data_IF_530049732661
#
_entry.id   IF_530049732661
#
_cell.length_a   1.000
_cell.length_b   1.000
_cell.length_c   1.000
_cell.angle_alpha   90.00
_cell.angle_beta   90.00
_cell.angle_gamma   90.00
#
_symmetry.space_group_name_H-M   'P 1'
#
loop_
_entity.id
_entity.type
_entity.pdbx_description
1 polymer ?
#
# COMPACT_ATOMS: atom_id res chain seq x y z
N UNK A 1 -16.82 22.71 36.36
CA UNK A 1 -17.28 21.53 35.98
C UNK A 1 -18.76 20.72 36.13
N UNK A 2 -18.91 20.72 34.65
CA UNK A 2 -20.10 20.27 34.22
C UNK A 2 -20.00 18.77 35.00
N UNK A 3 -20.86 18.50 35.65
CA UNK A 3 -21.82 16.90 35.85
C UNK A 3 -21.33 16.02 34.95
N UNK A 4 -20.27 14.92 35.59
CA UNK A 4 -20.04 13.98 34.54
C UNK A 4 -21.04 13.24 34.15
N UNK A 5 -21.58 13.66 33.14
CA UNK A 5 -22.70 12.45 32.27
C UNK A 5 -21.94 11.50 32.21
N UNK A 6 -22.85 10.27 32.71
CA UNK A 6 -22.65 8.79 32.57
C UNK A 6 -22.38 8.11 31.66
N UNK A 7 -21.55 7.43 30.63
CA UNK A 7 -21.42 6.78 29.39
C UNK A 7 -22.57 6.40 29.16
N UNK A 8 -22.86 6.37 28.30
CA UNK A 8 -24.62 6.03 27.21
C UNK A 8 -24.72 4.87 27.12
N UNK A 9 -23.81 3.89 27.37
CA UNK A 9 -23.80 2.62 27.79
C UNK A 9 -24.07 2.02 29.16
N UNK A 10 -23.50 2.99 30.11
CA UNK A 10 -23.52 2.64 31.35
C UNK A 10 -25.10 2.88 31.89
N UNK A 11 -25.78 4.04 31.31
CA UNK A 11 -27.13 4.15 31.52
C UNK A 11 -27.94 3.13 30.57
N UNK A 12 -28.11 2.69 29.67
CA UNK A 12 -28.49 1.30 29.28
C UNK A 12 -28.49 0.42 30.12
N UNK A 13 -27.42 -0.38 30.80
CA UNK A 13 -26.86 -1.19 32.04
C UNK A 13 -27.70 -1.13 32.99
N UNK A 14 -27.50 0.15 33.21
CA UNK A 14 -28.32 0.31 34.23
C UNK A 14 -30.32 0.20 34.61
N UNK A 15 -30.31 1.44 33.41
CA UNK A 15 -31.87 0.75 32.96
C UNK A 15 -32.14 -0.55 32.53
N UNK A 16 -31.34 -1.65 32.44
CA UNK A 16 -31.40 -3.01 31.87
C UNK A 16 -32.06 -3.86 33.24
N UNK A 17 -31.30 -3.06 34.86
CA UNK A 17 -31.21 -3.67 35.80
C UNK A 17 -32.81 -3.64 36.89
N UNK A 18 -32.93 -4.72 37.14
CA UNK A 18 -34.43 -4.54 38.08
C UNK A 18 -34.67 -3.58 38.56
N UNK A 19 -35.77 -3.24 38.60
CA UNK A 19 -36.45 -1.97 39.15
C UNK A 19 -36.64 -1.76 40.38
N UNK A 20 -36.64 -2.77 41.31
CA UNK A 20 -36.15 -2.62 42.93
C UNK A 20 -34.66 -2.72 43.27
N UNK A 21 -34.03 -3.01 42.52
CA UNK A 21 -32.39 -2.46 42.59
C UNK A 21 -32.01 -1.22 42.98
N UNK A 22 -31.97 -0.51 44.07
CA UNK A 22 -31.11 0.58 44.56
C UNK A 22 -30.03 1.69 43.33
N UNK A 23 -29.30 0.68 42.97
CA UNK A 23 -28.74 1.24 41.86
C UNK A 23 -29.62 1.93 40.65
N UNK A 24 -30.22 1.47 40.07
CA UNK A 24 -30.87 2.17 39.69
C UNK A 24 -32.02 3.18 39.82
N UNK A 25 -32.29 2.82 41.10
CA UNK A 25 -33.53 3.99 41.89
C UNK A 25 -32.39 5.18 42.18
N UNK A 26 -31.58 5.04 43.01
CA UNK A 26 -30.55 6.09 43.11
C UNK A 26 -29.25 6.51 42.46
N UNK A 27 -29.38 7.59 42.50
CA UNK A 27 -28.56 8.81 41.88
C UNK A 27 -27.33 7.91 41.35
N UNK A 28 -26.80 8.84 39.76
CA UNK A 28 -25.21 8.47 39.46
C UNK A 28 -24.46 8.30 39.86
N UNK A 29 -23.97 8.47 41.58
CA UNK A 29 -22.85 8.89 42.60
C UNK A 29 -22.92 7.59 43.14
N UNK A 30 -23.99 7.12 43.24
CA UNK A 30 -23.62 5.04 43.73
C UNK A 30 -22.63 4.95 43.35
N UNK A 31 -21.53 4.20 44.32
CA UNK A 31 -20.52 3.42 44.12
C UNK A 31 -21.06 1.89 43.05
N UNK A 32 -22.45 1.16 43.18
CA UNK A 32 -22.39 0.65 42.43
C UNK A 32 -22.35 0.84 40.78
N UNK A 33 -23.28 1.85 40.74
CA UNK A 33 -23.20 2.86 39.34
C UNK A 33 -21.51 3.75 38.44
N UNK A 34 -20.71 3.98 39.32
CA UNK A 34 -19.39 4.11 39.63
C UNK A 34 -18.61 2.64 38.50
N UNK A 35 -19.20 1.57 39.77
CA UNK A 35 -18.60 0.08 39.37
C UNK A 35 -18.70 -0.03 37.93
N UNK A 36 -20.43 -0.15 37.67
CA UNK A 36 -20.89 -0.02 36.06
C UNK A 36 -20.19 0.84 35.33
N UNK A 37 -19.91 2.24 35.23
CA UNK A 37 -19.50 2.54 34.68
C UNK A 37 -18.02 2.15 33.61
N UNK A 38 -17.00 1.49 34.69
CA UNK A 38 -15.71 0.79 34.12
C UNK A 38 -16.35 0.24 32.80
N UNK A 39 -17.94 -0.96 33.14
CA UNK A 39 -17.66 -1.99 32.09
C UNK A 39 -18.80 -1.41 30.77
N UNK A 40 -19.42 0.39 30.96
CA UNK A 40 -19.94 0.75 29.87
C UNK A 40 -18.83 2.00 29.30
N UNK A 41 -18.06 2.46 29.86
CA UNK A 41 -16.83 2.94 29.08
C UNK A 41 -15.95 2.03 28.27
N UNK A 42 -15.85 0.61 28.92
CA UNK A 42 -15.05 -0.55 27.87
C UNK A 42 -16.00 -0.74 27.05
N UNK A 43 -16.87 -1.21 26.97
CA UNK A 43 -18.19 -1.31 25.76
C UNK A 43 -18.33 -0.35 25.32
N UNK A 44 -18.11 1.36 25.29
CA UNK A 44 -18.24 1.97 24.29
C UNK A 44 -16.63 2.23 23.48
N UNK A 45 -15.69 2.10 24.24
CA UNK A 45 -14.32 1.85 23.27
C UNK A 45 -14.79 0.09 22.11
N UNK A 46 -15.03 -0.64 22.71
CA UNK A 46 -15.19 -1.57 21.91
C UNK A 46 -16.12 -1.20 20.63
N UNK A 47 -17.15 -0.69 21.31
CA UNK A 47 -18.44 -0.35 20.43
C UNK A 47 -17.94 0.68 19.24
N UNK A 48 -17.11 1.44 19.30
CA UNK A 48 -15.90 2.45 18.54
C UNK A 48 -14.98 1.61 17.96
N UNK A 49 -14.88 0.65 18.08
CA UNK A 49 -13.17 -0.30 17.41
C UNK A 49 -14.12 -1.00 16.63
N UNK A 50 -15.58 -1.38 16.71
CA UNK A 50 -16.06 -2.42 15.69
C UNK A 50 -16.84 -1.61 14.50
N UNK A 51 -17.31 0.16 15.14
CA UNK A 51 -18.23 0.81 13.87
C UNK A 51 -17.25 1.46 13.34
N UNK A 52 -15.70 1.77 13.92
CA UNK A 52 -14.63 2.19 13.25
C UNK A 52 -14.44 0.54 11.98
N UNK A 53 -14.17 0.15 12.42
CA UNK A 53 -13.80 -1.59 11.67
C UNK A 53 -15.05 -1.78 10.46
N UNK A 54 -15.85 -1.57 10.81
CA UNK A 54 -17.02 -1.29 10.10
C UNK A 54 -17.33 -0.63 9.40
N UNK A 55 -17.02 0.52 9.48
CA UNK A 55 -17.01 1.96 8.44
C UNK A 55 -15.86 1.69 7.36
N UNK A 56 -14.42 0.77 7.62
CA UNK A 56 -13.58 0.57 6.73
C UNK A 56 -14.10 -0.56 5.64
N UNK A 57 -15.05 -1.05 5.80
CA UNK A 57 -15.53 -2.20 4.56
C UNK A 57 -15.96 -1.63 3.59
N UNK A 58 -16.05 -0.62 3.63
CA UNK A 58 -16.26 0.03 1.85
C UNK A 58 -15.68 0.68 1.74
N UNK A 59 -14.88 0.42 0.57
CA UNK A 59 -13.58 1.40 -0.24
C UNK A 59 -13.95 2.74 0.27
N UNK A 60 -14.65 3.50 -0.64
CA UNK A 60 -15.16 5.35 -0.03
C UNK A 60 -14.84 5.73 0.77
N UNK A 61 -15.71 5.01 2.00
CA UNK A 61 -15.14 5.78 3.56
C UNK A 61 -14.14 4.83 3.85
N UNK A 62 -13.31 4.31 3.65
CA UNK A 62 -11.92 4.01 3.88
C UNK A 62 -10.79 5.07 4.21
N UNK A 63 -10.59 5.42 5.64
CA UNK A 63 -9.93 6.22 6.11
C UNK A 63 -8.28 5.80 5.39
N UNK A 64 -7.64 7.08 5.27
CA UNK A 64 -6.70 6.87 4.43
C UNK A 64 -5.38 7.30 5.30
N UNK A 65 -5.74 7.68 6.86
CA UNK A 65 -4.68 8.28 7.32
C UNK A 65 -4.22 6.63 7.96
N UNK A 66 -4.81 5.77 7.81
CA UNK A 66 -3.88 4.66 8.68
C UNK A 66 -2.50 4.85 8.11
N UNK A 67 -1.55 3.89 9.11
CA UNK A 67 -0.53 3.72 8.51
C UNK A 67 -0.15 2.37 7.70
N UNK A 68 0.94 2.50 6.38
CA UNK A 68 1.10 2.15 5.59
C UNK A 68 2.12 1.22 5.27
N UNK A 69 3.45 2.81 5.67
CA UNK A 69 4.81 2.56 5.34
C UNK A 69 5.10 2.87 6.53
N UNK A 70 5.92 2.17 7.37
CA UNK A 70 7.00 1.95 8.08
C UNK A 70 8.68 2.05 7.81
N UNK A 71 9.83 2.39 8.34
CA UNK A 71 10.95 2.53 8.27
C UNK A 71 11.40 1.00 9.40
N UNK A 72 12.16 -0.23 8.76
CA UNK A 72 12.81 -0.76 9.55
C UNK A 72 14.25 -0.99 9.78
N UNK A 73 14.98 -1.47 10.19
CA UNK A 73 16.14 -1.93 10.33
C UNK A 73 16.74 -3.22 11.17
N UNK A 74 17.17 -4.05 11.02
CA UNK A 74 17.78 -5.57 11.30
C UNK A 74 19.01 -5.15 12.28
N UNK A 75 18.89 -5.32 13.08
CA UNK A 75 20.12 -5.36 14.55
C UNK A 75 20.73 -6.75 13.78
N UNK A 76 21.61 -6.69 14.42
CA UNK A 76 22.91 -7.85 14.22
C UNK A 76 22.44 -9.03 15.26
N UNK A 77 22.34 -10.39 14.54
CA UNK A 77 22.20 -11.40 15.16
C UNK A 77 22.30 -11.64 16.75
N UNK A 78 23.97 -11.29 17.11
CA UNK A 78 24.50 -10.99 18.73
C UNK A 78 24.57 -10.49 19.64
N UNK A 79 23.45 -9.26 18.69
CA UNK A 79 23.31 -7.80 19.50
C UNK A 79 22.56 -8.29 20.97
N UNK A 80 22.75 -7.99 22.24
CA UNK A 80 21.78 -7.95 23.36
C UNK A 80 21.29 -6.57 23.10
N UNK A 81 20.11 -6.35 23.09
CA UNK A 81 19.11 -5.70 23.45
C UNK A 81 19.19 -4.73 24.59
N UNK A 82 19.31 -5.52 25.79
CA UNK A 82 19.61 -4.69 27.00
C UNK A 82 20.36 -4.09 27.41
N UNK A 83 21.52 -4.20 26.37
CA UNK A 83 23.07 -3.08 26.19
C UNK A 83 23.12 -2.36 25.08
N UNK A 84 21.90 -1.91 24.65
CA UNK A 84 21.46 -0.39 23.53
C UNK A 84 21.65 0.36 24.40
N UNK A 85 22.64 1.24 24.49
CA UNK A 85 22.15 2.70 25.31
C UNK A 85 21.51 3.67 24.79
N UNK A 86 21.67 4.13 23.38
CA UNK A 86 20.98 5.01 22.39
C UNK A 86 20.47 4.54 20.90
N UNK A 87 19.47 5.02 20.33
CA UNK A 87 19.20 5.23 19.00
C UNK A 87 19.20 6.35 18.42
N UNK A 88 20.26 7.02 17.92
CA UNK A 88 20.14 8.30 17.39
C UNK A 88 20.02 8.43 15.76
N UNK A 89 19.57 9.62 15.10
CA UNK A 89 19.82 10.30 13.97
C UNK A 89 20.42 11.17 13.66
N UNK A 90 20.93 11.66 12.72
CA UNK A 90 21.78 13.61 12.35
C UNK A 90 20.85 14.22 12.83
N UNK A 91 19.59 14.13 13.31
CA UNK A 91 18.91 15.38 13.53
C UNK A 91 18.70 15.13 15.39
N UNK A 92 19.14 13.91 15.83
CA UNK A 92 18.99 13.89 17.59
C UNK A 92 18.74 12.36 17.63
N UNK A 93 18.57 12.47 19.32
CA UNK A 93 18.21 10.82 19.91
C UNK A 93 16.75 10.64 19.86
N UNK A 94 16.67 9.57 19.55
CA UNK A 94 15.05 9.18 19.66
C UNK A 94 14.60 8.04 20.75
N UNK A 95 13.43 8.54 21.02
CA UNK A 95 12.76 7.56 22.78
C UNK A 95 12.13 6.73 21.90
N UNK A 96 12.66 5.77 22.54
CA UNK A 96 12.32 4.06 23.08
C UNK A 96 10.96 4.54 23.63
N UNK A 97 9.61 3.25 22.82
CA UNK A 97 8.08 3.59 23.24
C UNK A 97 8.07 1.74 23.13
N UNK A 98 7.16 1.14 24.01
CA UNK A 98 6.79 -0.12 23.74
C UNK A 98 5.32 0.27 23.37
N UNK A 99 4.51 1.16 23.09
CA UNK A 99 3.22 0.96 22.20
C UNK A 99 3.81 1.73 20.54
N UNK A 100 3.00 0.63 20.12
CA UNK A 100 3.17 1.27 18.64
C UNK A 100 2.29 2.36 18.67
N UNK A 101 1.28 2.51 18.84
CA UNK A 101 0.29 3.56 18.64
C UNK A 101 1.35 4.77 19.16
N UNK A 102 2.24 5.21 20.29
CA UNK A 102 3.27 6.15 20.46
C UNK A 102 4.29 6.29 19.12
N UNK A 103 4.80 5.33 18.40
CA UNK A 103 5.53 5.70 17.35
C UNK A 103 4.46 6.50 15.91
N UNK A 104 3.15 5.33 16.09
CA UNK A 104 2.35 6.26 14.83
C UNK A 104 2.21 7.99 15.11
N UNK A 105 2.41 8.39 16.50
CA UNK A 105 1.91 9.84 16.65
C UNK A 105 2.97 10.61 16.26
N UNK A 106 3.82 10.49 16.77
CA UNK A 106 5.05 11.38 16.77
C UNK A 106 6.46 10.24 16.39
N UNK A 107 7.38 11.29 15.58
CA UNK A 107 8.64 11.41 15.04
C UNK A 107 9.78 11.11 16.04
N UNK A 108 9.23 11.51 17.33
CA UNK A 108 9.83 11.30 18.11
C UNK A 108 10.81 9.26 19.03
N UNK A 109 9.45 9.00 18.53
CA UNK A 109 10.02 7.51 18.78
C UNK A 109 10.70 6.71 17.96
N UNK A 110 10.81 5.35 18.49
CA UNK A 110 11.20 3.79 18.06
C UNK A 110 10.46 3.10 18.78
N UNK A 111 10.23 1.88 17.80
CA UNK A 111 9.78 0.74 18.69
C UNK A 111 10.48 -0.25 17.95
N UNK A 112 10.96 -1.38 19.36
CA UNK A 112 11.91 -2.28 19.11
C UNK A 112 11.36 -3.72 19.61
N UNK A 113 10.88 -4.17 18.24
CA UNK A 113 10.79 -5.62 18.37
C UNK A 113 11.60 -7.04 18.90
N UNK A 114 11.71 -7.15 20.41
CA UNK A 114 12.68 -7.67 21.16
C UNK A 114 13.36 -8.81 20.51
N UNK A 115 11.99 -9.60 20.15
CA UNK A 115 12.05 -11.14 19.78
C UNK A 115 12.88 -11.11 18.11
N UNK A 116 12.07 -10.45 17.13
CA UNK A 116 13.03 -10.32 15.88
C UNK A 116 14.23 -9.30 16.13
N UNK A 117 14.68 -8.58 16.72
CA UNK A 117 15.66 -7.68 16.66
C UNK A 117 15.47 -6.69 15.58
N UNK A 118 14.42 -6.23 15.38
CA UNK A 118 13.97 -5.30 14.73
C UNK A 118 13.89 -3.71 15.04
N UNK A 119 14.40 -2.49 14.47
CA UNK A 119 13.72 -1.52 15.18
C UNK A 119 12.90 -0.63 14.07
N UNK A 120 12.01 -0.25 14.47
CA UNK A 120 10.72 0.45 13.54
C UNK A 120 10.79 2.00 13.99
N UNK A 121 10.53 3.04 12.67
CA UNK A 121 10.54 4.14 12.72
C UNK A 121 9.35 4.83 11.84
N UNK A 122 8.71 5.58 12.05
CA UNK A 122 7.70 6.50 11.41
C UNK A 122 8.03 7.62 10.35
N UNK A 123 9.32 7.56 10.00
CA UNK A 123 9.89 8.31 9.09
C UNK A 123 11.11 8.16 8.55
N UNK A 124 11.97 8.06 7.53
CA UNK A 124 13.01 7.86 6.94
C UNK A 124 13.63 9.24 7.62
N UNK A 125 15.04 8.96 8.38
CA UNK A 125 15.81 9.85 8.60
C UNK A 125 17.44 10.18 7.98
N UNK A 126 17.69 10.49 7.90
CA UNK A 126 19.36 10.87 7.36
C UNK A 126 19.74 10.08 6.11
N UNK A 127 18.68 10.89 5.27
CA UNK A 127 18.13 10.29 3.70
C UNK A 127 19.51 11.14 2.85
N UNK A 128 19.78 9.82 1.89
CA UNK A 128 20.99 10.44 0.99
C UNK A 128 20.90 10.15 -0.12
N UNK A 129 21.79 10.30 -1.09
CA UNK A 129 21.98 9.50 -2.66
C UNK A 129 22.26 8.03 -2.52
N UNK A 130 23.03 7.53 -1.64
CA UNK A 130 23.27 6.41 -1.17
C UNK A 130 22.52 5.99 -0.30
N UNK A 131 21.27 6.38 0.06
CA UNK A 131 20.63 5.59 1.32
C UNK A 131 19.31 6.37 1.23
N UNK A 132 18.47 5.46 -0.12
CA UNK A 132 17.05 6.23 -0.29
C UNK A 132 16.09 6.20 0.63
N UNK A 133 16.14 4.96 1.76
CA UNK A 133 15.44 5.46 3.11
C UNK A 133 15.69 5.90 4.20
N UNK A 134 17.21 6.03 4.37
CA UNK A 134 18.04 6.61 5.39
C UNK A 134 18.61 5.61 6.00
N UNK A 135 19.56 6.10 7.38
CA UNK A 135 19.52 5.27 8.13
C UNK A 135 19.52 5.95 9.32
N UNK A 136 20.00 4.92 10.55
CA UNK A 136 20.32 5.19 12.04
C UNK A 136 21.73 4.68 12.89
N UNK A 137 21.36 5.66 13.67
CA UNK A 137 22.95 4.81 14.52
C UNK A 137 22.24 4.43 15.74
N UNK A 138 22.96 3.53 16.11
CA UNK A 138 22.80 2.42 17.02
C UNK A 138 24.27 2.15 18.45
N UNK A 139 24.05 2.83 19.66
CA UNK A 139 24.83 2.71 20.59
C UNK A 139 24.98 1.65 21.30
N UNK A 140 26.01 0.64 21.25
CA UNK A 140 26.05 -0.42 21.82
C UNK A 140 27.58 -0.72 22.30
N UNK A 141 27.64 -1.11 23.70
CA UNK A 141 29.02 -1.52 24.61
C UNK A 141 30.03 -0.47 23.78
N UNK A 142 30.19 0.67 23.76
CA UNK A 142 31.22 1.83 23.30
C UNK A 142 31.15 1.94 21.48
N UNK A 143 30.87 0.80 20.97
CA UNK A 143 30.27 0.68 19.71
C UNK A 143 29.04 1.48 18.92
N UNK A 144 29.67 1.99 18.35
CA UNK A 144 28.29 2.72 17.04
C UNK A 144 28.38 2.33 15.85
N UNK A 145 27.35 1.72 15.74
CA UNK A 145 26.79 1.12 14.73
C UNK A 145 25.86 1.76 13.62
N UNK A 146 26.11 1.64 12.26
CA UNK A 146 25.06 2.53 11.25
C UNK A 146 24.47 1.35 10.35
N UNK A 147 23.22 1.93 10.36
CA UNK A 147 21.93 0.95 10.14
C UNK A 147 21.06 1.62 8.89
N UNK A 148 21.25 0.87 7.92
CA UNK A 148 20.60 1.07 6.86
C UNK A 148 19.17 0.77 6.85
N UNK A 149 18.29 1.89 6.99
CA UNK A 149 16.35 1.70 6.79
C UNK A 149 16.09 1.36 5.54
N UNK A 150 15.34 0.25 5.59
CA UNK A 150 14.50 -0.42 4.71
C UNK A 150 12.74 -0.20 4.98
N UNK A 151 12.28 0.44 3.78
CA UNK A 151 10.90 0.59 3.78
C UNK A 151 10.17 -0.86 3.98
N UNK A 152 9.16 -0.60 5.31
CA UNK A 152 8.52 -1.56 6.08
C UNK A 152 7.05 -1.41 5.20
N UNK A 153 6.27 -2.20 4.83
CA UNK A 153 4.63 -1.92 4.26
C UNK A 153 4.03 -2.79 5.91
N UNK A 154 2.71 -1.62 5.99
CA UNK A 154 2.47 -1.89 7.00
C UNK A 154 0.70 -2.75 6.36
N UNK A 155 -0.21 -3.33 6.91
CA UNK A 155 -1.01 -4.34 6.13
C UNK A 155 -2.49 -3.46 6.97
N UNK A 156 -2.68 -3.00 6.32
CA UNK A 156 -4.20 -2.21 6.45
C UNK A 156 -5.33 -2.51 5.69
N UNK A 157 -6.69 -1.52 6.02
CA UNK A 157 -7.39 -2.57 5.13
C UNK A 157 -7.93 -2.17 3.77
N UNK A 158 -7.20 -1.02 3.25
CA UNK A 158 -7.02 -1.35 1.69
C UNK A 158 -6.37 -2.27 1.07
N UNK A 159 -5.13 -3.46 2.16
CA UNK A 159 -4.58 -4.32 1.47
C UNK A 159 -5.72 -5.56 1.43
N UNK A 160 -6.79 -5.49 2.32
CA UNK A 160 -7.88 -6.22 2.64
C UNK A 160 -8.63 -6.32 0.93
N UNK A 161 -8.70 -5.38 0.20
CA UNK A 161 -9.52 -5.06 -0.84
C UNK A 161 -8.40 -5.57 -2.05
N UNK A 162 -7.15 -5.34 -1.76
CA UNK A 162 -6.00 -5.45 -2.81
C UNK A 162 -6.09 -6.65 -2.66
N UNK A 163 -6.09 -7.41 -1.76
CA UNK A 163 -6.39 -9.21 -1.71
C UNK A 163 -7.59 -9.60 -2.33
N UNK A 164 -8.69 -8.97 -2.33
CA UNK A 164 -10.00 -9.55 -2.57
C UNK A 164 -9.86 -9.45 -4.57
N UNK A 165 -8.89 -7.99 -4.89
CA UNK A 165 -9.06 -7.65 -6.06
C UNK A 165 -7.58 -8.61 -6.91
N UNK A 166 -7.55 -9.05 -6.13
CA UNK A 166 -5.91 -9.50 -6.71
C UNK A 166 -4.84 -8.75 -7.05
N UNK A 167 -4.67 -7.23 -6.44
CA UNK A 167 -4.30 -5.95 -6.61
C UNK A 167 -3.44 -5.52 -5.50
N UNK A 168 -2.13 -6.26 -5.32
CA UNK A 168 -1.31 -5.86 -4.29
C UNK A 168 -0.85 -4.38 -4.03
N UNK A 169 -0.81 -4.15 -2.80
CA UNK A 169 0.17 -2.65 -3.06
C UNK A 169 1.53 -2.33 -3.63
N UNK A 170 2.02 -1.54 -4.04
CA UNK A 170 3.51 -1.26 -4.99
C UNK A 170 4.46 -0.76 -3.56
N UNK A 171 5.43 -1.07 -3.82
CA UNK A 171 6.51 -0.79 -3.02
C UNK A 171 6.71 1.08 -2.80
N UNK A 172 5.78 1.09 -1.26
CA UNK A 172 5.67 2.78 -0.93
C UNK A 172 4.72 3.70 -1.84
N UNK A 173 3.70 2.88 -2.11
CA UNK A 173 2.42 3.52 -2.61
C UNK A 173 1.53 4.36 -1.22
N UNK A 174 1.10 5.09 -1.19
CA UNK A 174 0.05 5.67 -0.39
C UNK A 174 -1.29 5.25 -0.25
N UNK A 175 -2.02 4.91 0.91
CA UNK A 175 -3.25 5.10 0.81
C UNK A 175 -4.19 5.68 -0.05
N UNK A 176 -3.47 6.95 -0.39
CA UNK A 176 -4.55 7.39 -1.59
C UNK A 176 -4.50 7.03 -2.46
N UNK A 177 -2.86 6.71 -3.10
CA UNK A 177 -2.90 6.43 -4.71
C UNK A 177 -3.27 4.73 -4.89
N UNK A 178 -3.02 3.89 -3.87
CA UNK A 178 -3.63 2.66 -3.66
C UNK A 178 -5.37 2.39 -3.33
N UNK A 179 -5.82 3.12 -3.02
CA UNK A 179 -7.32 3.67 -3.13
C UNK A 179 -7.58 3.57 -4.50
N UNK A 180 -7.11 4.73 -5.32
CA UNK A 180 -7.14 4.86 -6.26
C UNK A 180 -6.69 3.96 -7.47
N UNK A 181 -5.76 2.90 -7.15
CA UNK A 181 -5.78 2.08 -8.04
C UNK A 181 -6.81 1.12 -7.70
N UNK A 182 -7.30 0.51 -6.63
CA UNK A 182 -7.66 -0.32 -6.09
C UNK A 182 -9.35 0.09 -7.02
N UNK A 183 -9.75 1.06 -6.95
CA UNK A 183 -10.75 1.45 -7.63
C UNK A 183 -11.14 1.87 -9.41
N UNK A 184 -9.31 1.58 -9.73
CA UNK A 184 -9.42 1.41 -11.29
C UNK A 184 -9.55 0.14 -11.66
N UNK A 185 -9.51 -0.84 -11.06
CA UNK A 185 -9.88 -2.77 -11.07
C UNK A 185 -11.24 -2.85 -11.75
N UNK A 186 -12.06 -1.71 -11.20
CA UNK A 186 -13.13 -1.66 -11.92
C UNK A 186 -14.10 -1.12 -13.01
N UNK A 187 -13.07 0.39 -13.19
CA UNK A 187 -13.02 1.40 -14.08
C UNK A 187 -12.71 1.08 -15.49
N UNK A 188 -11.09 0.04 -15.05
CA UNK A 188 -10.63 -0.29 -16.48
C UNK A 188 -10.23 -1.75 -16.03
N UNK A 189 -10.87 -2.75 -16.71
CA UNK A 189 -10.77 -4.49 -16.27
C UNK A 189 -9.58 -4.68 -17.17
N UNK A 190 -8.86 -5.85 -16.47
CA UNK A 190 -8.35 -6.78 -17.45
C UNK A 190 -9.02 -7.27 -18.36
N UNK A 191 -8.17 -7.61 -19.84
CA UNK A 191 -8.73 -8.76 -20.41
C UNK A 191 -7.52 -9.06 -21.85
N UNK A 192 -7.56 -10.43 -22.57
CA UNK A 192 -7.17 -10.11 -23.46
C UNK A 192 -7.12 -9.45 -24.39
N UNK A 193 -8.01 -8.54 -24.85
CA UNK A 193 -7.43 -7.28 -25.95
C UNK A 193 -6.13 -6.59 -25.72
N UNK A 194 -5.89 -5.82 -26.48
CA UNK A 194 -4.67 -4.77 -26.42
C UNK A 194 -4.80 -4.19 -25.15
N UNK A 195 -5.99 -3.52 -25.56
CA UNK A 195 -7.11 -2.76 -24.29
C UNK A 195 -6.47 -3.02 -22.21
N UNK A 196 -7.23 -4.20 -22.32
CA UNK A 196 -7.34 -5.38 -21.74
C UNK A 196 -5.67 -5.19 -20.53
N UNK A 197 -5.03 -5.88 -21.63
CA UNK A 197 -3.44 -5.88 -21.34
C UNK A 197 -2.81 -4.73 -21.03
N UNK A 198 -3.18 -3.78 -21.81
CA UNK A 198 -2.54 -2.61 -21.02
C UNK A 198 -3.13 -2.05 -19.73
N UNK A 199 -4.38 -2.00 -19.29
CA UNK A 199 -4.93 -1.59 -18.41
C UNK A 199 -4.66 -2.53 -16.80
N UNK A 200 -4.39 -4.01 -17.18
CA UNK A 200 -3.76 -4.94 -16.31
C UNK A 200 -2.18 -4.44 -16.18
N UNK A 201 -1.41 -4.00 -16.86
CA UNK A 201 -0.26 -4.07 -17.13
C UNK A 201 0.55 -2.37 -16.48
N UNK A 202 0.02 -1.77 -16.63
CA UNK A 202 -0.36 -0.08 -16.18
C UNK A 202 -0.78 0.04 -14.77
N UNK A 203 -1.48 -0.39 -14.37
CA UNK A 203 -2.09 -0.86 -13.18
C UNK A 203 -1.00 -1.61 -12.67
N UNK A 204 -1.06 -2.69 -12.62
CA UNK A 204 0.41 -3.84 -11.56
C UNK A 204 1.14 -3.33 -11.34
N UNK A 205 2.07 -2.45 -12.76
CA UNK A 205 3.60 -1.69 -12.37
C UNK A 205 3.34 -0.55 -11.93
N UNK A 206 2.27 0.26 -11.88
CA UNK A 206 2.59 2.02 -11.14
C UNK A 206 2.63 2.55 -12.23
N UNK A 207 2.29 2.21 -13.71
CA UNK A 207 2.54 2.77 -14.52
C UNK A 207 1.62 3.88 -15.19
N UNK A 208 0.21 3.66 -14.30
CA UNK A 208 -0.76 4.32 -14.64
C UNK A 208 -0.95 5.34 -13.77
N UNK A 209 -0.72 7.33 -14.10
CA UNK A 209 -0.48 7.63 -13.48
C UNK A 209 -2.08 9.03 -13.54
N UNK A 210 -2.24 9.28 -12.75
CA UNK A 210 -3.36 10.34 -12.29
C UNK A 210 -2.86 11.57 -11.52
N UNK A 211 -2.90 12.83 -12.32
CA UNK A 211 -2.87 14.36 -12.73
C UNK A 211 -3.87 15.28 -12.48
N UNK A 212 -4.38 16.48 -11.70
CA UNK A 212 -5.09 17.10 -11.59
C UNK A 212 -4.80 18.44 -12.47
N UNK A 213 -5.77 18.64 -13.62
CA UNK A 213 -5.50 19.64 -14.46
C UNK A 213 -6.41 21.07 -13.80
N UNK A 214 -5.82 21.74 -13.24
CA UNK A 214 -6.59 22.84 -12.18
C UNK A 214 -7.49 23.74 -13.20
N UNK A 215 -7.67 24.04 -14.45
CA UNK A 215 -7.56 24.96 -15.20
C UNK A 215 -8.18 24.24 -16.50
N UNK A 216 -9.51 23.78 -16.86
CA UNK A 216 -9.32 22.93 -18.15
C UNK A 216 -9.53 23.91 -19.53
N UNK A 217 -9.82 25.14 -19.57
CA UNK A 217 -9.63 26.12 -20.33
C UNK A 217 -8.16 26.31 -20.92
N UNK A 218 -7.10 26.09 -19.85
CA UNK A 218 -5.73 26.13 -20.38
C UNK A 218 -5.18 24.88 -20.97
N UNK A 219 -4.02 24.91 -22.02
CA UNK A 219 -3.45 23.29 -22.26
C UNK A 219 -2.87 22.98 -21.05
N UNK A 220 -2.85 21.34 -21.40
CA UNK A 220 -2.49 20.77 -19.97
C UNK A 220 -1.15 19.84 -20.96
N UNK A 221 -0.26 20.07 -20.53
CA UNK A 221 1.29 19.81 -21.05
C UNK A 221 1.62 18.35 -19.93
N UNK A 222 1.59 17.36 -20.76
CA UNK A 222 2.12 15.94 -20.64
C UNK A 222 4.09 15.67 -20.64
N UNK A 223 4.69 16.04 -19.78
CA UNK A 223 6.17 16.24 -20.04
C UNK A 223 6.42 14.31 -19.77
N UNK A 224 6.30 13.45 -21.04
CA UNK A 224 6.57 12.34 -20.71
C UNK A 224 6.94 11.91 -22.05
N UNK A 225 8.16 11.01 -22.40
CA UNK A 225 7.78 10.76 -24.23
C UNK A 225 6.75 9.43 -24.38
N UNK A 226 6.61 8.56 -23.71
CA UNK A 226 6.25 7.43 -23.74
C UNK A 226 4.88 7.16 -23.27
N UNK A 227 3.66 7.94 -23.61
CA UNK A 227 2.64 8.08 -23.03
C UNK A 227 1.80 7.43 -24.35
N UNK A 228 0.80 6.64 -23.54
CA UNK A 228 0.10 5.86 -24.99
C UNK A 228 -1.38 6.43 -24.57
N UNK A 229 -0.76 7.51 -26.44
CA UNK A 229 -2.28 8.47 -26.31
C UNK A 229 -3.58 8.09 -26.60
N UNK A 230 -3.79 7.38 -27.40
CA UNK A 230 -5.26 6.93 -27.51
C UNK A 230 -5.94 6.30 -26.78
N UNK A 231 -5.11 6.18 -25.03
CA UNK A 231 -5.63 5.84 -24.03
C UNK A 231 -5.54 7.11 -23.02
N UNK A 232 -5.29 7.85 -23.56
CA UNK A 232 -5.95 9.41 -21.97
C UNK A 232 -7.13 9.95 -22.13
N UNK A 233 -7.27 9.48 -20.57
CA UNK A 233 -8.97 9.96 -20.43
C UNK A 233 -8.72 10.91 -19.43
N UNK A 234 -9.83 11.74 -19.43
CA UNK A 234 -10.24 13.32 -19.30
C UNK A 234 -11.99 12.78 -18.42
N UNK A 235 -11.52 12.87 -17.07
CA UNK A 235 -12.58 12.83 -15.95
C UNK A 235 -14.10 11.79 -16.98
N UNK A 236 -12.30 10.71 -16.70
CA UNK A 236 -13.16 8.81 -16.89
C UNK A 236 -13.58 8.85 -18.35
N UNK A 237 -13.39 9.82 -19.16
CA UNK A 237 -14.06 9.97 -20.87
C UNK A 237 -12.86 9.89 -21.69
N UNK A 238 -12.40 8.86 -22.44
CA UNK A 238 -11.14 9.02 -23.64
C UNK A 238 -11.36 10.48 -24.40
N UNK A 239 -10.35 10.77 -24.12
CA UNK A 239 -10.02 12.35 -25.38
C UNK A 239 -9.60 12.51 -26.47
N UNK A 240 -10.05 13.40 -27.43
CA UNK A 240 -10.23 13.26 -28.57
C UNK A 240 -8.57 13.50 -29.07
N UNK A 241 -8.21 12.40 -29.92
CA UNK A 241 -7.18 12.82 -30.99
C UNK A 241 -6.43 13.96 -31.32
N UNK A 242 -7.48 14.31 -31.89
CA UNK A 242 -7.86 15.83 -32.78
C UNK A 242 -7.19 16.74 -31.92
N UNK A 243 -7.70 17.01 -30.48
CA UNK A 243 -7.46 18.13 -29.52
C UNK A 243 -5.91 17.53 -28.60
N UNK A 244 -5.07 16.43 -29.30
CA UNK A 244 -4.25 16.71 -29.12
C UNK A 244 -2.61 16.55 -29.96
N UNK A 245 -1.72 17.32 -29.23
CA UNK A 245 -0.75 18.25 -30.01
C UNK A 245 0.25 17.42 -29.74
N UNK A 246 1.47 16.94 -30.54
CA UNK A 246 2.84 16.16 -30.04
C UNK A 246 4.05 17.34 -30.59
N UNK A 247 4.84 18.03 -29.02
CA UNK A 247 5.57 18.91 -29.82
C UNK A 247 6.81 18.78 -28.75
N UNK A 248 8.29 18.79 -29.55
CA UNK A 248 9.31 18.25 -28.37
C UNK A 248 9.12 17.19 -27.61
N UNK A 249 8.68 15.93 -27.79
CA UNK A 249 8.17 15.00 -27.02
C UNK A 249 7.44 15.18 -26.02
N UNK A 250 6.66 16.41 -25.68
CA UNK A 250 5.69 16.78 -24.99
C UNK A 250 4.17 16.52 -25.75
N UNK A 251 3.26 15.58 -24.51
CA UNK A 251 1.55 15.81 -25.26
C UNK A 251 1.36 16.94 -24.95
N UNK A 252 0.29 17.66 -25.77
CA UNK A 252 -0.71 19.12 -24.96
C UNK A 252 -1.98 18.38 -25.42
N UNK A 253 -2.62 18.63 -23.99
CA UNK A 253 -3.73 18.12 -24.57
C UNK A 253 -4.65 19.69 -24.33
N UNK A 254 -5.44 20.14 -25.44
CA UNK A 254 -5.99 21.78 -26.11
C UNK A 254 -7.18 22.05 -24.91
N UNK A 255 -6.55 22.72 -24.32
CA UNK A 255 -7.64 23.35 -23.14
C UNK A 255 -9.23 23.78 -23.80
N UNK A 256 -10.19 24.19 -23.32
CA UNK A 256 -11.45 24.31 -23.70
C UNK A 256 -11.64 25.72 -23.00
N UNK A 257 -12.54 26.82 -23.17
CA UNK A 257 -12.81 27.97 -22.86
C UNK A 257 -14.25 27.22 -21.45
N UNK A 258 -14.82 26.44 -21.73
CA UNK A 258 -15.96 26.17 -21.85
C UNK A 258 -16.20 25.33 -20.22
N UNK A 259 -14.31 25.00 -19.71
CA UNK A 259 -13.93 24.61 -18.33
C UNK A 259 -13.06 25.46 -17.75
N UNK A 260 -13.20 26.63 -17.73
CA UNK A 260 -12.68 27.72 -17.18
C UNK A 260 -12.96 27.86 -16.00
N UNK A 261 -11.44 27.54 -15.17
CA UNK A 261 -11.62 27.74 -13.81
C UNK A 261 -12.43 25.92 -13.03
N UNK A 262 -12.79 25.14 -13.98
CA UNK A 262 -13.18 23.98 -13.78
C UNK A 262 -11.70 22.94 -13.49
N UNK A 263 -11.79 22.64 -12.39
CA UNK A 263 -10.75 21.18 -11.88
C UNK A 263 -10.84 20.10 -12.76
N UNK A 264 -9.87 19.54 -13.77
CA UNK A 264 -10.51 17.96 -14.08
C UNK A 264 -9.27 17.17 -13.99
N UNK A 265 -9.92 16.13 -13.59
CA UNK A 265 -8.94 14.63 -13.09
C UNK A 265 -8.10 13.71 -14.71
N UNK A 266 -7.39 14.44 -15.20
CA UNK A 266 -6.47 13.29 -16.09
C UNK A 266 -5.94 11.95 -15.76
N UNK A 267 -5.78 11.42 -16.51
CA UNK A 267 -5.38 9.66 -16.29
C UNK A 267 -5.20 8.96 -17.51
N UNK A 268 -3.60 8.73 -17.67
CA UNK A 268 -2.95 8.07 -19.15
C UNK A 268 -2.03 7.15 -18.12
N UNK A 269 -1.61 6.33 -19.37
CA UNK A 269 -0.48 5.26 -19.10
C UNK A 269 1.05 5.77 -19.65
N UNK A 270 2.12 5.31 -18.92
CA UNK A 270 3.34 6.01 -18.94
C UNK A 270 3.96 5.00 -18.85
N UNK A 271 5.02 4.96 -20.05
CA UNK A 271 6.34 4.05 -19.71
C UNK A 271 5.87 2.64 -20.45
N UNK A 272 4.71 2.84 -21.10
CA UNK A 272 4.85 1.08 -21.85
C UNK A 272 4.41 1.73 -23.06
N UNK A 273 5.35 0.33 -23.86
CA UNK A 273 5.22 0.37 -25.72
C UNK A 273 4.52 -0.81 -25.36
N UNK A 274 3.61 -1.05 -26.84
CA UNK A 274 3.19 -2.12 -26.52
C UNK A 274 3.31 -3.19 -28.50
N UNK A 275 4.28 -4.13 -28.27
CA UNK A 275 4.47 -3.97 -29.58
C UNK A 275 3.46 -5.74 -29.95
N UNK A 276 3.21 -6.26 -31.30
CA UNK A 276 2.75 -7.21 -31.68
C UNK A 276 4.11 -8.34 -32.14
N UNK A 277 4.07 -9.12 -31.62
CA UNK A 277 5.54 -9.95 -32.15
C UNK A 277 5.15 -10.42 -33.83
N UNK A 278 4.48 -10.80 -34.49
CA UNK A 278 4.35 -11.16 -35.49
C UNK A 278 3.80 -9.92 -36.94
N UNK A 279 4.19 -8.48 -35.94
CA UNK A 279 4.20 -7.30 -37.34
C UNK A 279 5.31 -6.85 -37.73
N UNK A 280 5.40 -7.36 -38.85
CA UNK A 280 6.48 -6.99 -39.95
C UNK A 280 6.65 -5.82 -40.08
N UNK A 281 5.28 -4.62 -39.89
CA UNK A 281 5.43 -3.41 -40.03
C UNK A 281 6.07 -2.87 -39.11
N UNK A 282 6.23 -3.44 -37.85
CA UNK A 282 6.95 -2.83 -36.56
C UNK A 282 8.45 -2.72 -36.96
N UNK A 283 8.79 -1.97 -37.67
CA UNK A 283 9.85 -1.53 -38.03
C UNK A 283 11.19 -1.52 -36.83
N UNK A 284 10.36 -0.83 -35.53
CA UNK A 284 11.43 -0.81 -34.60
C UNK A 284 11.72 -1.91 -34.05
N UNK A 285 10.45 -2.33 -33.57
CA UNK A 285 10.60 -4.58 -32.86
C UNK A 285 11.43 -5.06 -33.49
N UNK A 286 11.09 -4.87 -34.75
CA UNK A 286 11.78 -6.22 -36.46
C UNK A 286 13.54 -5.55 -35.99
N UNK A 287 14.02 -4.25 -35.87
CA UNK A 287 15.45 -4.06 -35.98
C UNK A 287 16.06 -4.31 -34.07
N UNK A 288 15.11 -4.12 -33.00
CA UNK A 288 15.35 -4.57 -31.93
C UNK A 288 15.62 -6.53 -32.02
N UNK A 289 14.85 -6.81 -32.32
CA UNK A 289 14.53 -8.62 -32.19
C UNK A 289 15.64 -8.98 -33.91
N UNK A 290 16.05 -8.49 -34.79
CA UNK A 290 16.49 -9.13 -36.03
C UNK A 290 17.86 -8.58 -36.10
N UNK A 291 18.86 -9.27 -36.58
CA UNK A 291 20.28 -8.89 -36.96
C UNK A 291 20.00 -8.06 -38.80
N UNK A 292 20.60 -7.40 -39.40
CA UNK A 292 20.08 -6.84 -40.82
C UNK A 292 20.43 -7.95 -41.52
N UNK A 293 20.98 -9.24 -41.51
CA UNK A 293 20.98 -9.98 -42.06
C UNK A 293 19.62 -11.26 -42.40
N UNK A 294 18.77 -10.91 -41.06
CA UNK A 294 17.34 -11.43 -40.68
C UNK A 294 17.63 -12.69 -39.33
N UNK A 295 19.06 -12.80 -38.86
CA UNK A 295 19.13 -13.97 -37.87
C UNK A 295 18.34 -13.30 -36.65
N UNK A 296 18.49 -13.81 -35.83
CA UNK A 296 17.94 -13.58 -34.33
C UNK A 296 18.78 -12.97 -33.36
N UNK A 297 18.43 -11.58 -33.03
CA UNK A 297 19.42 -10.87 -31.79
C UNK A 297 19.42 -11.84 -30.73
N UNK A 298 20.18 -11.45 -29.76
CA UNK A 298 20.31 -11.77 -28.47
C UNK A 298 18.94 -11.61 -27.80
N UNK A 299 18.25 -10.63 -27.68
CA UNK A 299 17.32 -10.65 -26.66
C UNK A 299 16.22 -11.28 -28.21
N UNK A 300 15.76 -11.62 -29.11
CA UNK A 300 15.14 -12.53 -29.07
C UNK A 300 15.63 -13.62 -29.24
N UNK A 301 16.66 -14.40 -28.67
CA UNK A 301 17.20 -15.55 -28.31
C UNK A 301 16.48 -15.76 -26.75
N UNK A 302 16.77 -14.60 -25.72
CA UNK A 302 16.39 -14.59 -24.25
C UNK A 302 15.13 -14.47 -24.25
N UNK A 303 14.17 -13.53 -25.00
CA UNK A 303 12.74 -14.01 -25.24
C UNK A 303 12.20 -15.39 -25.35
N UNK A 304 12.46 -16.15 -26.14
CA UNK A 304 12.57 -17.51 -26.55
C UNK A 304 12.92 -18.44 -25.60
N UNK A 305 14.19 -18.18 -24.63
CA UNK A 305 14.56 -18.78 -23.60
C UNK A 305 13.25 -18.20 -22.37
N UNK A 306 12.74 -17.41 -22.22
CA UNK A 306 11.83 -16.77 -21.26
C UNK A 306 10.48 -17.97 -21.36
N UNK A 307 10.32 -18.02 -22.35
CA UNK A 307 9.08 -17.99 -23.08
C UNK A 307 9.12 -19.61 -22.69
N UNK A 308 10.05 -20.22 -23.26
CA UNK A 308 10.11 -22.09 -23.14
C UNK A 308 10.43 -22.09 -22.10
N UNK A 309 10.52 -21.08 -20.51
CA UNK A 309 10.70 -21.41 -19.33
C UNK A 309 9.12 -21.39 -18.77
N UNK A 310 8.33 -20.50 -18.56
CA UNK A 310 7.67 -20.36 -18.47
C UNK A 310 6.23 -20.74 -18.73
N UNK A 311 6.24 -21.58 -19.86
CA UNK A 311 4.98 -22.11 -20.82
C UNK A 311 6.03 -23.28 -21.62
N UNK A 312 6.64 -24.04 -21.24
CA UNK A 312 7.22 -25.16 -22.09
C UNK A 312 6.45 -25.74 -23.14
N UNK A 313 5.32 -26.01 -22.80
CA UNK A 313 4.36 -27.08 -23.47
C UNK A 313 3.86 -26.51 -25.13
N UNK A 314 3.20 -25.23 -25.00
CA UNK A 314 3.12 -24.44 -25.74
C UNK A 314 4.01 -23.87 -26.98
N UNK A 315 5.20 -23.82 -26.49
CA UNK A 315 6.45 -24.17 -27.48
C UNK A 315 7.15 -25.24 -27.85
N UNK A 316 6.53 -26.30 -27.92
CA UNK A 316 6.64 -27.41 -28.07
C UNK A 316 7.67 -28.14 -27.12
N UNK A 317 8.22 -28.13 -26.26
CA UNK A 317 9.21 -28.37 -24.70
C UNK A 317 8.28 -28.94 -23.88
N UNK A 318 8.73 -30.12 -23.03
CA UNK A 318 7.97 -30.66 -21.83
C UNK A 318 9.46 -30.48 -20.70
N UNK A 319 9.39 -30.03 -19.71
CA UNK A 319 10.18 -30.36 -18.82
C UNK A 319 9.68 -31.36 -17.80
N UNK A 320 10.20 -32.56 -17.24
CA UNK A 320 9.88 -33.30 -16.27
C UNK A 320 9.81 -32.76 -14.94
N UNK A 321 9.39 -32.85 -14.39
CA UNK A 321 9.52 -32.95 -12.85
C UNK A 321 9.04 -31.15 -12.18
N UNK A 322 8.82 -30.73 -13.10
CA UNK A 322 8.01 -29.27 -12.86
C UNK A 322 6.16 -29.35 -12.91
N UNK A 323 5.97 -30.01 -11.73
CA UNK A 323 4.54 -29.74 -11.17
C UNK A 323 4.53 -28.06 -10.71
N UNK A 324 3.77 -27.57 -11.57
CA UNK A 324 3.78 -26.25 -10.53
C UNK A 324 2.03 -26.04 -9.97
N UNK A 325 2.40 -26.87 -8.50
CA UNK A 325 1.62 -26.60 -7.67
C UNK A 325 2.46 -27.00 -6.26
N UNK A 326 2.96 -25.07 -6.09
CA UNK A 326 3.45 -24.47 -4.66
C UNK A 326 2.55 -24.44 -3.95
N UNK A 327 2.26 -25.31 -2.94
CA UNK A 327 1.58 -25.38 -1.67
C UNK A 327 2.64 -24.61 -0.57
N UNK A 328 1.84 -23.92 -0.45
CA UNK A 328 2.68 -22.49 0.53
C UNK A 328 2.08 -23.00 1.93
N UNK A 329 4.06 -23.04 2.31
CA UNK A 329 4.09 -22.98 3.86
C UNK A 329 5.02 -22.30 4.22
N UNK A 330 4.21 -22.17 5.27
CA UNK A 330 4.80 -20.97 6.28
C UNK A 330 6.12 -20.76 6.97
N UNK A 331 6.52 -22.18 6.80
CA UNK A 331 7.67 -22.13 7.44
C UNK A 331 9.17 -21.45 6.75
N UNK A 332 8.63 -21.13 5.27
CA UNK A 332 9.87 -21.37 4.26
C UNK A 332 10.08 -20.15 3.87
N UNK A 333 8.91 -19.17 3.79
CA UNK A 333 8.60 -18.31 2.92
C UNK A 333 9.68 -16.95 4.01
N UNK A 334 9.93 -17.18 5.07
CA UNK A 334 10.73 -15.66 5.55
C UNK A 334 10.04 -14.49 5.80
N UNK A 335 9.00 -14.49 5.86
CA UNK A 335 7.85 -13.11 5.68
C UNK A 335 7.72 -12.46 7.31
N UNK A 336 8.09 -12.17 7.87
CA UNK A 336 8.46 -11.40 9.07
C UNK A 336 6.80 -11.06 8.71
N UNK A 337 5.92 -11.27 9.85
CA UNK A 337 4.63 -9.96 9.36
C UNK A 337 4.62 -9.83 11.02
N UNK A 338 4.45 -8.46 11.19
CA UNK A 338 3.85 -7.33 12.26
C UNK A 338 2.64 -7.74 12.45
N UNK A 339 1.87 -8.37 13.88
CA UNK A 339 0.86 -8.93 14.38
C UNK A 339 0.27 -7.78 14.30
N UNK A 340 -1.34 -7.32 13.79
CA UNK A 340 -2.05 -6.18 13.80
C UNK A 340 -2.90 -7.09 15.25
N UNK A 341 -3.43 -5.67 15.52
CA UNK A 341 -4.61 -6.52 16.49
C UNK A 341 -5.82 -6.75 16.06
N UNK A 342 -5.67 -7.04 14.46
CA UNK A 342 -6.68 -7.90 13.66
C UNK A 342 -6.62 -8.89 13.43
N UNK A 343 -5.32 -9.76 13.66
CA UNK A 343 -4.69 -10.74 12.84
C UNK A 343 -5.15 -11.79 13.92
N UNK A 344 -6.08 -12.77 13.69
CA UNK A 344 -7.07 -13.78 14.21
C UNK A 344 -5.80 -14.89 14.37
N UNK A 345 -4.92 -15.45 15.73
CA UNK A 345 -4.61 -16.44 15.72
C UNK A 345 -5.12 -17.85 14.72
N UNK A 346 -4.47 -18.27 14.13
CA UNK A 346 -4.58 -19.49 13.28
C UNK A 346 -4.34 -20.48 14.95
N UNK A 347 -3.87 -20.35 15.52
CA UNK A 347 -3.77 -21.42 16.73
C UNK A 347 -4.86 -22.07 17.02
N UNK A 348 -5.93 -21.18 17.05
CA UNK A 348 -7.42 -21.42 17.71
C UNK A 348 -8.24 -22.61 16.60
N UNK A 349 -7.28 -22.83 14.72
CA UNK A 349 -8.43 -23.40 14.07
C UNK A 349 -7.25 -24.75 14.54
N UNK A 350 -6.12 -25.34 14.68
CA UNK A 350 -5.35 -26.06 14.60
C UNK A 350 -6.03 -27.40 15.38
N UNK A 351 -6.63 -26.87 16.24
CA UNK A 351 -7.44 -28.47 16.78
C UNK A 351 -9.14 -28.59 15.98
N UNK A 352 -9.10 -27.95 15.09
CA UNK A 352 -10.65 -28.85 14.25
C UNK A 352 -9.44 -29.93 13.25
N UNK A 353 -9.93 -31.16 13.97
CA UNK A 353 -9.72 -32.18 12.93
C UNK A 353 -10.68 -32.73 12.44
#
# INVERSE_FOLDING_TARGET
MNESQFNLFTQKIINRLPYWMAIRRKNQDSIGSMFLDVFGIELKEIYDILTYAYEQVYIESVDLDQINILYKSLLEEYTDIELIDEIYTDDGSLKRTKDINELIKSDEFYFLDEKRKIIYLNKAYSKNAKYKYGYVYVRYKNTINKLILELHQVWNFLDEFGFLLDCSRLIGESNYDYKNRLIDVFKSPPSSSMNGLLNAISRETGLRVFKTWKDGSKDFIIDDPMVVINKIKVDNQYFDIKDIDILNNKIILKGNEKFKDISRKVVYDSGIEMHQLHNKNDKKLQYELFEADGFATDLLKEYAKKLKMIAPIEWGSFIWDESFYDLSESDISGEGFIPSFYDSSIEGFKKYK
#
